data_IF_540923023765
#
_entry.id   IF_540923023765
#
_cell.length_a   1.000
_cell.length_b   1.000
_cell.length_c   1.000
_cell.angle_alpha   90.00
_cell.angle_beta   90.00
_cell.angle_gamma   90.00
#
_symmetry.space_group_name_H-M   'P 1'
#
loop_
_entity.id
_entity.type
_entity.pdbx_description
1 polymer ?
#
# COMPACT_ATOMS: atom_id res chain seq x y z
N UNK A 1 3.35 3.38 -10.34
CA UNK A 1 2.62 2.45 -11.21
C UNK A 1 3.81 1.52 -11.67
N UNK A 2 4.40 2.76 -13.11
CA UNK A 2 6.04 2.50 -14.07
C UNK A 2 6.90 2.37 -12.66
N UNK A 3 7.35 2.74 -12.14
CA UNK A 3 8.96 2.41 -11.33
C UNK A 3 8.99 1.62 -10.32
N UNK A 4 7.72 0.29 -10.11
CA UNK A 4 7.55 -0.86 -9.22
C UNK A 4 7.57 -1.79 -10.40
N UNK A 5 7.10 -1.86 -11.98
CA UNK A 5 7.25 -2.91 -12.57
C UNK A 5 8.84 -2.47 -13.49
N UNK A 6 9.26 -1.36 -13.95
CA UNK A 6 10.17 -1.05 -14.07
C UNK A 6 11.40 -1.90 -13.07
N UNK A 7 11.24 -1.49 -11.90
CA UNK A 7 12.44 -2.50 -10.53
C UNK A 7 11.92 -3.89 -10.95
N UNK A 8 10.89 -4.52 -10.60
CA UNK A 8 10.72 -5.76 -10.22
C UNK A 8 10.92 -6.16 -11.62
N UNK A 9 10.61 -5.96 -13.20
CA UNK A 9 11.40 -6.39 -14.28
C UNK A 9 13.01 -6.35 -14.35
N UNK A 10 13.81 -5.43 -14.09
CA UNK A 10 14.89 -5.21 -13.77
C UNK A 10 15.60 -6.58 -12.86
N UNK A 11 14.81 -6.31 -11.39
CA UNK A 11 14.83 -7.41 -11.05
C UNK A 11 15.38 -8.59 -11.38
N UNK A 12 14.19 -8.79 -12.05
CA UNK A 12 13.95 -10.55 -12.68
C UNK A 12 15.00 -10.84 -13.74
N UNK A 13 15.68 -9.75 -14.30
CA UNK A 13 16.92 -9.79 -15.15
C UNK A 13 17.69 -10.07 -14.21
N UNK A 14 17.91 -9.30 -13.05
CA UNK A 14 19.31 -9.16 -12.04
C UNK A 14 19.26 -10.87 -11.91
N UNK A 15 18.43 -11.23 -11.58
CA UNK A 15 18.18 -12.79 -10.62
C UNK A 15 18.97 -13.92 -11.76
N UNK A 16 18.59 -13.45 -12.70
CA UNK A 16 18.81 -14.32 -14.74
C UNK A 16 20.42 -14.36 -14.20
N UNK A 17 20.92 -12.77 -14.25
CA UNK A 17 22.43 -12.56 -14.08
C UNK A 17 22.65 -13.21 -13.23
N UNK A 18 22.58 -13.36 -11.77
CA UNK A 18 23.04 -13.83 -10.60
C UNK A 18 23.02 -15.47 -10.86
N UNK A 19 21.99 -16.01 -11.57
CA UNK A 19 22.18 -17.15 -11.72
C UNK A 19 23.30 -17.81 -12.32
N UNK A 20 23.49 -17.09 -13.64
CA UNK A 20 24.55 -17.48 -14.57
C UNK A 20 25.95 -16.83 -14.09
N UNK A 21 26.28 -16.37 -13.02
CA UNK A 21 27.12 -15.69 -12.24
C UNK A 21 27.31 -17.29 -11.31
N UNK A 22 26.48 -17.81 -10.44
CA UNK A 22 26.67 -19.42 -9.74
C UNK A 22 27.25 -20.04 -10.70
N UNK A 23 26.75 -19.97 -11.96
CA UNK A 23 26.42 -21.29 -13.05
C UNK A 23 28.10 -21.62 -13.78
N UNK A 24 29.05 -20.00 -13.52
CA UNK A 24 30.36 -19.51 -14.45
C UNK A 24 29.67 -19.71 -15.68
N UNK A 25 28.49 -19.78 -16.12
CA UNK A 25 28.20 -19.99 -17.72
C UNK A 25 28.04 -18.16 -18.67
N UNK A 26 29.03 -18.05 -19.90
CA UNK A 26 28.84 -16.73 -20.52
C UNK A 26 27.04 -16.35 -20.71
N UNK A 27 27.34 -15.48 -19.99
CA UNK A 27 26.01 -14.20 -19.85
C UNK A 27 25.50 -13.77 -20.81
N UNK A 28 26.50 -13.87 -21.91
CA UNK A 28 25.66 -13.55 -23.28
C UNK A 28 25.95 -14.47 -24.59
N UNK A 29 25.24 -15.65 -24.37
CA UNK A 29 25.04 -16.54 -25.16
C UNK A 29 24.04 -15.98 -26.18
N UNK A 30 24.56 -16.07 -27.76
CA UNK A 30 23.23 -15.28 -28.64
C UNK A 30 21.90 -16.29 -28.73
N UNK A 31 22.10 -17.71 -27.91
CA UNK A 31 20.67 -18.46 -27.86
C UNK A 31 20.05 -18.24 -26.70
N UNK A 32 20.55 -17.33 -25.89
CA UNK A 32 19.77 -16.91 -24.65
C UNK A 32 19.28 -15.69 -24.79
N UNK A 33 19.48 -14.67 -26.06
CA UNK A 33 19.14 -12.97 -25.66
C UNK A 33 17.94 -13.04 -25.60
N UNK A 34 17.14 -14.38 -25.77
CA UNK A 34 15.32 -14.62 -25.44
C UNK A 34 14.86 -14.95 -24.28
N UNK A 35 15.89 -15.21 -23.59
CA UNK A 35 15.69 -15.44 -22.17
C UNK A 35 15.69 -13.90 -21.22
N UNK A 36 16.23 -12.79 -21.50
CA UNK A 36 15.84 -11.32 -21.04
C UNK A 36 14.60 -11.05 -20.94
N UNK A 37 14.00 -11.30 -22.17
CA UNK A 37 12.62 -10.53 -22.65
C UNK A 37 11.64 -11.15 -21.59
N UNK A 38 11.80 -12.73 -21.74
CA UNK A 38 10.47 -13.33 -20.61
C UNK A 38 11.26 -13.40 -19.35
N UNK A 39 12.02 -13.25 -18.90
CA UNK A 39 12.74 -13.08 -16.98
C UNK A 39 12.20 -11.62 -17.02
N UNK A 40 12.20 -10.55 -17.32
CA UNK A 40 11.53 -9.54 -17.41
C UNK A 40 10.20 -9.67 -17.53
N UNK A 41 9.27 -10.29 -18.31
CA UNK A 41 7.81 -10.43 -18.63
C UNK A 41 7.69 -11.21 -17.17
N UNK A 42 8.69 -12.07 -16.83
CA UNK A 42 7.99 -12.93 -15.15
C UNK A 42 8.07 -11.89 -13.91
N UNK A 43 9.44 -10.96 -13.68
CA UNK A 43 9.61 -10.58 -13.01
C UNK A 43 8.35 -9.31 -13.14
N UNK A 44 7.87 -8.44 -14.44
CA UNK A 44 7.35 -7.40 -14.11
C UNK A 44 5.68 -7.63 -13.73
N UNK A 45 5.09 -9.31 -14.60
CA UNK A 45 4.25 -9.78 -13.79
C UNK A 45 3.94 -10.39 -13.04
N UNK A 46 5.40 -10.65 -11.80
CA UNK A 46 5.22 -10.99 -10.31
C UNK A 46 5.15 -9.47 -9.71
N UNK A 47 5.71 -8.88 -10.24
CA UNK A 47 5.99 -7.09 -9.38
C UNK A 47 4.01 -6.68 -9.58
N UNK A 48 3.59 -6.70 -10.55
CA UNK A 48 2.10 -6.17 -10.75
C UNK A 48 1.51 -6.96 -9.63
N UNK A 49 1.79 -8.59 -9.21
CA UNK A 49 0.59 -9.17 -8.70
C UNK A 49 0.87 -8.93 -7.39
N UNK A 50 1.89 -8.31 -7.12
CA UNK A 50 2.73 -8.10 -5.35
C UNK A 50 2.47 -6.70 -5.07
N UNK A 51 1.98 -6.18 -6.20
CA UNK A 51 1.52 -4.94 -5.77
C UNK A 51 -0.29 -4.62 -5.33
N UNK A 52 -0.86 -5.92 -6.52
CA UNK A 52 -2.45 -6.24 -6.27
C UNK A 52 -2.76 -6.56 -4.65
N UNK A 53 -1.17 -6.89 -4.24
CA UNK A 53 -1.72 -7.62 -2.76
C UNK A 53 -1.62 -6.67 -1.92
N UNK A 54 -0.93 -5.20 -2.04
CA UNK A 54 -0.50 -4.23 -1.26
C UNK A 54 -1.38 -3.18 -1.53
N UNK A 55 -2.13 -3.31 -2.70
CA UNK A 55 -3.36 -2.64 -2.41
C UNK A 55 -4.50 -3.23 -1.86
N UNK A 56 -4.59 -4.59 -1.84
CA UNK A 56 -5.69 -4.89 -0.85
C UNK A 56 -5.32 -4.82 0.80
N UNK A 57 -4.60 -4.65 0.91
CA UNK A 57 -3.98 -4.36 2.40
C UNK A 57 -4.42 -2.80 3.03
N UNK A 58 -3.48 -2.22 2.16
CA UNK A 58 -3.70 -0.64 1.81
C UNK A 58 -5.36 -0.25 1.99
N UNK A 59 -6.29 -0.54 1.17
CA UNK A 59 -7.54 -0.28 1.23
C UNK A 59 -7.96 -0.69 2.54
N UNK A 60 -7.86 -2.08 3.18
CA UNK A 60 -8.36 -2.33 4.49
C UNK A 60 -8.43 -1.52 5.69
N UNK A 61 -6.75 -0.96 5.61
CA UNK A 61 -6.32 0.10 6.36
C UNK A 61 -7.15 1.68 6.42
N UNK A 62 -7.12 1.75 4.78
CA UNK A 62 -7.96 3.22 5.13
C UNK A 62 -9.17 3.41 5.34
N UNK A 63 -10.05 1.73 5.09
CA UNK A 63 -11.40 1.55 5.89
C UNK A 63 -11.71 1.97 7.14
N UNK A 64 -10.57 1.10 7.88
CA UNK A 64 -10.28 0.64 9.27
C UNK A 64 -10.13 2.31 9.87
N UNK A 65 -9.17 3.39 9.02
CA UNK A 65 -9.34 4.77 9.51
C UNK A 65 -10.07 5.30 9.19
N UNK A 66 -10.98 5.50 8.44
CA UNK A 66 -12.37 5.87 8.37
C UNK A 66 -13.56 5.99 9.22
N UNK A 67 -13.53 3.98 9.43
CA UNK A 67 -14.43 4.10 10.45
C UNK A 67 -14.39 5.00 11.68
N UNK A 68 -12.80 4.74 12.26
CA UNK A 68 -12.74 5.08 13.23
C UNK A 68 -12.37 6.94 13.63
N UNK A 69 -11.99 7.65 12.73
CA UNK A 69 -12.64 8.84 11.99
C UNK A 69 -13.77 9.19 12.21
N UNK A 70 -14.72 8.45 11.70
CA UNK A 70 -16.31 8.62 11.93
C UNK A 70 -16.62 8.36 13.31
N UNK A 71 -16.37 7.63 14.09
CA UNK A 71 -16.73 7.05 15.06
C UNK A 71 -16.26 8.37 16.02
N UNK A 72 -14.91 9.04 16.23
CA UNK A 72 -14.25 10.28 16.82
C UNK A 72 -15.25 11.07 16.38
N UNK A 73 -15.67 11.65 15.00
CA UNK A 73 -16.51 12.94 14.60
C UNK A 73 -18.27 12.54 15.21
N UNK A 74 -18.66 11.40 15.74
CA UNK A 74 -19.58 11.30 16.36
C UNK A 74 -20.08 11.57 17.90
N UNK A 75 -18.65 11.35 18.34
CA UNK A 75 -18.00 11.57 19.46
C UNK A 75 -17.92 13.22 20.11
N UNK A 76 -16.72 13.61 19.25
CA UNK A 76 -17.04 14.96 19.24
C UNK A 76 -18.50 16.17 19.52
N UNK A 77 -19.49 15.56 18.60
CA UNK A 77 -20.93 15.77 18.20
C UNK A 77 -21.37 15.92 19.35
N UNK A 78 -21.36 14.88 19.57
CA UNK A 78 -22.09 14.14 21.56
C UNK A 78 -21.80 14.98 22.64
N UNK A 79 -20.31 14.95 23.18
CA UNK A 79 -19.50 15.93 23.81
C UNK A 79 -19.96 17.53 23.78
N UNK A 80 -19.71 18.21 22.21
CA UNK A 80 -20.37 19.28 21.98
C UNK A 80 -21.35 19.93 22.23
N UNK A 81 -22.68 18.74 22.19
CA UNK A 81 -24.00 19.55 22.11
C UNK A 81 -24.08 18.88 23.78
N UNK A 82 -23.39 18.00 25.06
CA UNK A 82 -23.71 17.67 26.11
C UNK A 82 -23.27 19.18 26.61
N UNK A 83 -21.82 19.48 26.42
CA UNK A 83 -21.35 20.38 26.73
C UNK A 83 -22.00 21.89 27.14
N UNK A 84 -22.77 22.12 25.49
CA UNK A 84 -24.08 23.37 25.48
C UNK A 84 -25.12 23.07 26.17
N UNK A 85 -25.72 21.92 26.44
CA UNK A 85 -26.87 21.74 27.38
C UNK A 85 -26.59 21.83 28.79
N UNK A 86 -25.49 21.73 29.52
CA UNK A 86 -24.89 21.74 30.90
C UNK A 86 -24.29 22.35 31.54
N UNK A 87 -24.17 23.59 30.18
CA UNK A 87 -24.07 25.39 29.83
C UNK A 87 -24.86 26.16 30.13
N UNK A 88 -26.45 26.06 29.51
CA UNK A 88 -27.28 26.03 29.28
C UNK A 88 -28.30 25.85 30.83
N UNK A 89 -28.12 24.68 31.07
CA UNK A 89 -28.80 23.99 32.66
C UNK A 89 -28.12 24.38 33.72
N UNK A 90 -26.48 25.05 33.75
CA UNK A 90 -25.81 25.64 34.83
C UNK A 90 -26.40 27.19 34.74
N UNK A 91 -26.26 28.05 33.55
CA UNK A 91 -27.11 29.46 33.33
C UNK A 91 -28.44 29.42 33.79
N UNK A 92 -29.17 28.43 33.97
CA UNK A 92 -30.51 28.42 34.19
C UNK A 92 -30.45 28.81 35.61
N UNK A 93 -29.38 27.47 36.05
CA UNK A 93 -29.73 27.57 37.68
C UNK A 93 -29.34 28.77 38.60
N UNK A 94 -28.01 29.34 37.86
CA UNK A 94 -27.32 30.59 38.37
C UNK A 94 -28.01 31.73 38.31
N UNK A 95 -29.54 31.85 37.56
CA UNK A 95 -30.25 32.93 37.15
C UNK A 95 -31.56 33.00 38.16
N UNK A 96 -31.43 31.77 39.13
CA UNK A 96 -32.98 31.29 39.92
C UNK A 96 -32.49 31.77 41.46
#
# INVERSE_FOLDING_TARGET
MVHKVLFWSGFGIAVRLWQLGIEMRPILAKESLWVYPLFAGVGGSFGYWLQGVENRQLKMLAQRREAILEKRRRRDQREGLGLTKVEEGAVLAATS
#
